data_IF_294071425347
#
_entry.id   IF_294071425347
#
_cell.length_a   1.000
_cell.length_b   1.000
_cell.length_c   1.000
_cell.angle_alpha   90.00
_cell.angle_beta   90.00
_cell.angle_gamma   90.00
#
_symmetry.space_group_name_H-M   'P 1'
#
loop_
_entity.id
_entity.type
_entity.pdbx_description
1 polymer ?
#
# COMPACT_ATOMS: atom_id res chain seq x y z
N UNK A 1 -20.01 -14.93 35.28
CA UNK A 1 -20.67 -15.29 34.10
C UNK A 1 -22.10 -15.58 34.18
N UNK A 2 -22.67 -14.47 33.75
CA UNK A 2 -23.71 -14.48 33.41
C UNK A 2 -24.38 -15.58 32.10
N UNK A 3 -25.54 -15.46 31.75
CA UNK A 3 -25.90 -16.38 30.30
C UNK A 3 -27.25 -15.61 30.12
N UNK A 4 -27.24 -15.34 28.75
CA UNK A 4 -28.21 -14.53 28.35
C UNK A 4 -29.08 -15.08 26.91
N UNK A 5 -29.58 -15.42 26.95
CA UNK A 5 -30.42 -16.10 25.53
C UNK A 5 -31.35 -14.93 25.06
N UNK A 6 -30.77 -14.07 24.08
CA UNK A 6 -31.75 -13.45 23.27
C UNK A 6 -33.06 -14.46 22.69
N UNK A 7 -34.01 -13.56 21.10
CA UNK A 7 -34.79 -14.17 20.41
C UNK A 7 -34.79 -14.06 19.06
N UNK A 8 -35.66 -14.50 18.41
CA UNK A 8 -35.28 -14.54 16.98
C UNK A 8 -35.40 -13.54 16.44
N UNK A 9 -35.38 -12.31 16.93
CA UNK A 9 -35.86 -11.08 16.17
C UNK A 9 -34.88 -9.57 17.07
N UNK A 10 -34.89 -8.97 16.08
CA UNK A 10 -34.20 -7.82 16.45
C UNK A 10 -34.08 -7.46 17.75
N UNK A 11 -32.66 -7.65 18.62
CA UNK A 11 -32.90 -7.35 20.17
C UNK A 11 -32.04 -6.17 20.24
N UNK A 12 -32.09 -5.28 21.90
CA UNK A 12 -31.66 -4.14 21.91
C UNK A 12 -31.25 -4.51 23.60
N UNK A 13 -29.76 -4.99 23.62
CA UNK A 13 -29.15 -5.39 24.69
C UNK A 13 -28.54 -4.39 25.83
N UNK A 14 -29.45 -3.38 25.96
CA UNK A 14 -28.62 -2.38 26.94
C UNK A 14 -27.83 -2.77 28.40
N UNK A 15 -27.17 -2.20 28.88
CA UNK A 15 -26.35 -2.69 30.16
C UNK A 15 -27.57 -2.50 31.08
N UNK A 16 -27.38 -3.78 31.40
CA UNK A 16 -28.60 -4.28 32.57
C UNK A 16 -28.58 -3.89 33.92
N UNK A 17 -27.46 -2.99 34.22
CA UNK A 17 -26.95 -2.64 35.46
C UNK A 17 -26.33 -2.00 35.44
N UNK A 18 -25.67 -1.14 36.05
CA UNK A 18 -24.56 0.31 36.23
C UNK A 18 -23.39 -0.46 37.23
N UNK A 19 -23.18 -2.21 37.34
CA UNK A 19 -22.64 -2.47 38.20
C UNK A 19 -22.15 -4.12 37.13
N UNK A 20 -22.47 -3.78 36.12
CA UNK A 20 -21.73 -4.99 34.89
C UNK A 20 -20.84 -4.89 35.04
N UNK A 21 -20.05 -5.91 36.01
CA UNK A 21 -18.62 -6.10 36.37
C UNK A 21 -18.23 -7.54 35.93
N UNK A 22 -19.30 -8.32 35.58
CA UNK A 22 -19.24 -9.61 34.89
C UNK A 22 -18.54 -10.36 33.91
N UNK A 23 -18.12 -11.37 33.84
CA UNK A 23 -17.56 -12.15 32.71
C UNK A 23 -19.24 -12.91 32.60
N UNK A 24 -19.93 -12.35 31.35
CA UNK A 24 -21.10 -12.82 30.52
C UNK A 24 -20.76 -13.82 28.92
N UNK A 25 -22.06 -14.18 28.96
CA UNK A 25 -21.55 -14.97 28.00
C UNK A 25 -23.20 -14.44 27.06
N UNK A 26 -24.05 -14.54 26.30
CA UNK A 26 -25.04 -13.61 25.25
C UNK A 26 -24.74 -14.34 23.77
N UNK A 27 -25.74 -14.67 24.11
CA UNK A 27 -26.32 -15.45 22.67
C UNK A 27 -27.53 -14.57 21.96
N UNK A 28 -27.88 -14.19 21.21
CA UNK A 28 -28.66 -13.28 19.85
C UNK A 28 -29.43 -13.34 19.07
N UNK A 29 -29.11 -15.48 18.23
CA UNK A 29 -29.15 -15.87 17.72
C UNK A 29 -29.87 -15.67 16.45
N UNK A 30 -30.92 -14.56 16.03
CA UNK A 30 -30.98 -14.27 15.01
C UNK A 30 -31.67 -12.56 14.96
N UNK A 31 -31.37 -11.96 13.84
CA UNK A 31 -32.40 -10.48 14.14
C UNK A 31 -31.32 -9.40 13.52
N UNK A 32 -31.44 -8.43 13.83
CA UNK A 32 -30.67 -7.27 13.62
C UNK A 32 -30.13 -6.58 15.08
N UNK A 33 -29.08 -7.41 15.98
CA UNK A 33 -29.15 -7.26 17.19
C UNK A 33 -28.10 -5.83 17.86
N UNK A 34 -28.26 -5.54 18.86
CA UNK A 34 -27.15 -4.44 19.27
C UNK A 34 -27.10 -5.16 20.81
N UNK A 35 -25.99 -4.91 21.22
CA UNK A 35 -25.25 -5.53 22.34
C UNK A 35 -23.81 -4.80 22.42
N UNK A 36 -24.37 -4.99 24.43
CA UNK A 36 -22.85 -4.10 24.86
C UNK A 36 -23.22 -4.81 26.07
N UNK A 37 -21.39 -5.78 26.13
CA UNK A 37 -21.47 -6.66 27.25
C UNK A 37 -20.73 -5.59 28.11
N UNK A 38 -20.25 -4.72 28.43
CA UNK A 38 -20.07 -3.99 29.47
C UNK A 38 -19.18 -4.04 30.02
N UNK A 39 -18.51 -4.53 31.23
CA UNK A 39 -17.46 -4.76 32.09
C UNK A 39 -17.07 -6.23 32.49
N UNK A 40 -15.64 -6.98 31.73
CA UNK A 40 -15.79 -8.61 32.27
C UNK A 40 -15.08 -9.01 31.15
N UNK A 41 -14.88 -9.97 31.45
CA UNK A 41 -14.27 -10.92 29.88
C UNK A 41 -15.45 -11.58 29.44
N UNK A 42 -15.85 -11.30 28.51
CA UNK A 42 -17.36 -11.11 27.72
C UNK A 42 -17.07 -12.38 27.01
N UNK A 43 -18.29 -13.32 26.46
CA UNK A 43 -18.46 -13.70 25.18
C UNK A 43 -19.93 -13.67 24.47
N UNK A 44 -20.04 -12.70 23.05
CA UNK A 44 -20.65 -12.43 22.75
C UNK A 44 -21.08 -13.14 21.13
N UNK A 45 -22.24 -14.24 21.10
CA UNK A 45 -22.51 -14.52 19.83
C UNK A 45 -23.53 -14.05 19.10
N UNK A 46 -23.46 -12.95 17.58
CA UNK A 46 -24.52 -11.91 17.50
C UNK A 46 -25.77 -13.27 16.89
N UNK A 47 -24.77 -14.13 15.59
CA UNK A 47 -25.63 -15.32 15.34
C UNK A 47 -25.79 -15.00 14.06
N UNK A 48 -27.32 -14.54 13.49
CA UNK A 48 -27.74 -14.65 12.02
C UNK A 48 -28.22 -12.99 11.90
N UNK A 49 -27.94 -12.07 11.45
CA UNK A 49 -28.65 -10.66 11.16
C UNK A 49 -27.28 -9.88 10.64
N UNK A 50 -27.78 -8.28 10.67
CA UNK A 50 -26.67 -7.36 10.57
C UNK A 50 -26.53 -6.84 12.14
N UNK A 51 -25.87 -7.40 12.96
CA UNK A 51 -25.44 -7.09 14.70
C UNK A 51 -24.35 -5.92 14.83
N UNK A 52 -24.84 -5.18 15.62
CA UNK A 52 -23.80 -3.94 16.30
C UNK A 52 -23.32 -4.67 18.12
N UNK A 53 -22.00 -5.09 18.22
CA UNK A 53 -21.53 -5.89 19.53
C UNK A 53 -20.97 -5.33 19.60
N UNK A 54 -20.33 -4.86 20.79
CA UNK A 54 -19.49 -3.92 21.80
C UNK A 54 -19.40 -4.72 23.02
N UNK A 55 -18.08 -4.71 23.56
CA UNK A 55 -17.85 -4.73 24.40
C UNK A 55 -16.07 -4.28 25.20
N UNK A 56 -16.17 -2.75 25.53
CA UNK A 56 -14.92 -2.22 25.46
C UNK A 56 -13.99 -2.49 26.72
N UNK A 57 -14.60 -3.24 27.10
CA UNK A 57 -13.45 -3.64 28.68
C UNK A 57 -13.21 -5.33 29.15
N UNK A 58 -11.90 -5.35 29.17
CA UNK A 58 -11.46 -6.72 29.78
C UNK A 58 -11.13 -7.63 28.41
N UNK A 59 -10.95 -8.92 28.33
CA UNK A 59 -10.61 -10.07 27.56
C UNK A 59 -11.29 -10.25 27.07
N UNK A 60 -12.19 -9.84 25.50
CA UNK A 60 -13.81 -10.81 25.11
C UNK A 60 -13.40 -11.60 23.93
N UNK A 61 -14.53 -12.29 23.75
CA UNK A 61 -14.37 -13.18 22.29
C UNK A 61 -15.98 -12.70 21.82
N UNK A 62 -15.77 -12.08 20.79
CA UNK A 62 -17.49 -11.63 19.59
C UNK A 62 -17.24 -11.55 18.70
N UNK A 63 -17.94 -12.46 18.19
CA UNK A 63 -18.71 -13.40 17.33
C UNK A 63 -19.79 -12.92 16.79
N UNK A 64 -19.50 -12.41 15.47
CA UNK A 64 -20.69 -11.56 14.32
C UNK A 64 -21.78 -12.46 13.86
N UNK A 65 -21.38 -13.44 13.09
CA UNK A 65 -21.41 -14.90 12.65
C UNK A 65 -22.44 -14.93 10.94
N UNK A 66 -23.78 -14.34 10.78
CA UNK A 66 -23.86 -14.47 9.13
C UNK A 66 -24.94 -12.91 9.59
N UNK A 67 -24.16 -12.18 8.12
CA UNK A 67 -25.04 -10.65 7.94
C UNK A 67 -23.84 -9.78 8.35
N UNK A 68 -24.22 -8.30 7.61
CA UNK A 68 -22.87 -7.72 7.46
C UNK A 68 -22.72 -7.26 9.18
N UNK A 69 -22.01 -7.60 10.02
CA UNK A 69 -21.61 -6.94 11.52
C UNK A 69 -20.32 -6.17 11.79
N UNK A 70 -21.09 -5.52 13.09
CA UNK A 70 -19.96 -4.04 13.32
C UNK A 70 -19.77 -4.86 15.21
N UNK A 71 -18.08 -5.27 14.99
CA UNK A 71 -17.80 -5.65 16.01
C UNK A 71 -16.45 -4.11 16.79
N UNK A 72 -16.70 -4.25 18.37
CA UNK A 72 -15.62 -3.23 18.87
C UNK A 72 -15.19 -4.05 20.23
N UNK A 73 -14.30 -4.27 20.40
CA UNK A 73 -13.72 -5.19 21.60
C UNK A 73 -13.63 -4.05 22.79
N UNK A 74 -12.02 -2.98 22.55
CA UNK A 74 -11.77 -2.09 23.14
C UNK A 74 -10.33 -2.29 23.67
N UNK A 75 -10.71 -2.35 25.27
CA UNK A 75 -9.27 -2.59 25.77
C UNK A 75 -9.50 -4.25 26.13
N UNK A 76 -8.35 -4.91 26.11
CA UNK A 76 -7.89 -6.35 26.91
C UNK A 76 -7.06 -7.25 25.41
N UNK A 77 -7.01 -8.46 25.65
CA UNK A 77 -6.41 -9.01 24.72
C UNK A 77 -7.38 -9.87 24.32
N UNK A 78 -8.34 -9.44 22.83
CA UNK A 78 -9.97 -9.82 22.15
C UNK A 78 -9.64 -10.93 21.53
N UNK A 79 -10.81 -10.87 21.08
CA UNK A 79 -10.76 -12.10 20.17
C UNK A 79 -12.28 -11.82 19.03
N UNK A 80 -11.90 -11.61 17.79
CA UNK A 80 -13.14 -10.73 16.89
C UNK A 80 -13.53 -12.13 15.63
N UNK A 81 -14.40 -12.66 15.40
CA UNK A 81 -14.60 -12.91 14.26
C UNK A 81 -16.33 -12.46 13.69
N UNK A 82 -15.71 -12.18 12.36
CA UNK A 82 -16.88 -11.63 11.59
C UNK A 82 -18.30 -12.24 11.31
N UNK A 83 -17.21 -13.47 10.36
CA UNK A 83 -18.10 -15.00 10.25
C UNK A 83 -18.25 -14.77 8.54
N UNK A 84 -19.51 -14.45 7.97
CA UNK A 84 -19.90 -14.13 6.49
C UNK A 84 -20.21 -12.97 6.48
N UNK A 85 -20.56 -12.47 4.98
CA UNK A 85 -21.16 -11.08 4.49
C UNK A 85 -19.90 -9.87 4.80
N UNK A 86 -19.84 -8.75 4.72
CA UNK A 86 -19.26 -7.85 4.80
C UNK A 86 -19.11 -7.43 6.61
N UNK A 87 -18.53 -7.84 7.04
CA UNK A 87 -17.91 -7.09 8.68
C UNK A 87 -16.78 -5.95 8.77
N UNK A 88 -17.34 -5.35 9.67
CA UNK A 88 -16.20 -4.16 10.38
C UNK A 88 -15.62 -4.82 11.50
N UNK A 89 -14.21 -4.74 12.34
CA UNK A 89 -13.51 -5.60 13.08
C UNK A 89 -12.66 -4.46 14.10
N UNK A 90 -12.89 -4.58 14.46
CA UNK A 90 -12.10 -3.21 15.71
C UNK A 90 -11.64 -3.62 17.07
N UNK A 91 -10.26 -4.39 17.06
CA UNK A 91 -9.64 -4.77 18.30
C UNK A 91 -10.02 -3.74 19.53
N UNK A 92 -8.64 -2.77 19.23
CA UNK A 92 -8.43 -1.65 20.23
C UNK A 92 -7.53 -1.35 21.16
N UNK A 93 -7.25 -1.38 22.08
CA UNK A 93 -5.61 -1.39 22.87
C UNK A 93 -5.67 -2.59 23.20
N UNK A 94 -4.77 -3.60 23.28
CA UNK A 94 -4.41 -4.87 23.40
C UNK A 94 -3.45 -5.81 22.29
N UNK A 95 -3.42 -7.36 22.99
CA UNK A 95 -2.92 -7.88 21.69
C UNK A 95 -3.98 -8.96 20.81
N UNK A 96 -4.43 -8.09 19.67
CA UNK A 96 -6.04 -9.03 19.84
C UNK A 96 -6.19 -9.89 18.85
N UNK A 97 -6.79 -10.93 18.15
CA UNK A 97 -6.72 -11.45 17.18
C UNK A 97 -8.43 -11.47 16.55
N UNK A 98 -8.24 -11.26 15.24
CA UNK A 98 -9.25 -10.39 14.33
C UNK A 98 -9.33 -11.58 13.13
N UNK A 99 -10.30 -11.85 12.93
CA UNK A 99 -10.61 -12.92 11.68
C UNK A 99 -11.98 -12.75 10.82
N UNK A 100 -12.15 -12.21 9.83
CA UNK A 100 -12.59 -11.33 8.80
C UNK A 100 -13.83 -12.33 8.79
N UNK A 101 -13.30 -13.22 7.61
CA UNK A 101 -13.87 -14.78 7.68
C UNK A 101 -14.52 -14.80 5.69
N UNK A 102 -15.46 -14.48 5.42
CA UNK A 102 -15.80 -14.52 4.23
C UNK A 102 -16.54 -13.16 3.69
N UNK A 103 -16.16 -13.19 2.32
CA UNK A 103 -16.59 -12.09 1.58
C UNK A 103 -15.58 -10.90 1.99
N UNK A 104 -15.56 -9.64 1.59
CA UNK A 104 -14.90 -7.98 1.60
C UNK A 104 -14.61 -7.80 3.39
N UNK A 105 -14.06 -7.99 4.17
CA UNK A 105 -13.71 -7.51 5.31
C UNK A 105 -13.06 -6.17 5.69
N UNK A 106 -13.49 -5.49 6.44
CA UNK A 106 -12.58 -4.40 7.28
C UNK A 106 -12.51 -4.70 8.73
N UNK A 107 -11.25 -4.87 9.06
CA UNK A 107 -10.42 -5.11 10.35
C UNK A 107 -9.21 -3.91 10.78
N UNK A 108 -9.23 -3.59 11.94
CA UNK A 108 -8.32 -2.94 12.36
C UNK A 108 -7.59 -3.37 13.81
N UNK A 109 -6.72 -3.82 14.41
CA UNK A 109 -5.45 -4.31 15.40
C UNK A 109 -6.10 -3.48 16.40
N UNK A 110 -5.59 -2.39 16.24
CA UNK A 110 -5.30 -0.99 16.86
C UNK A 110 -4.12 -0.93 17.76
N UNK A 111 -4.03 -0.31 18.97
CA UNK A 111 -2.42 -0.33 19.84
C UNK A 111 -2.33 -1.87 20.16
N UNK A 112 -1.38 -2.59 19.72
CA UNK A 112 -0.82 -3.87 20.41
C UNK A 112 0.17 -4.54 19.24
N UNK A 113 -0.23 -6.02 19.33
CA UNK A 113 0.98 -6.80 18.81
C UNK A 113 -0.27 -7.77 18.15
N UNK A 114 -0.90 -7.43 17.30
CA UNK A 114 -1.98 -8.11 16.56
C UNK A 114 -1.77 -9.02 16.02
N UNK A 115 -2.94 -9.85 15.90
CA UNK A 115 -3.21 -11.02 14.69
C UNK A 115 -4.20 -10.45 13.67
N UNK A 116 -4.23 -10.37 12.41
CA UNK A 116 -5.31 -10.26 12.12
C UNK A 116 -5.13 -11.17 10.63
N UNK A 117 -6.67 -11.41 10.34
CA UNK A 117 -6.55 -12.40 9.23
C UNK A 117 -8.18 -12.44 8.07
N UNK A 118 -7.96 -11.43 6.92
CA UNK A 118 -8.85 -11.27 6.04
C UNK A 118 -9.71 -12.31 6.09
N UNK A 119 -9.35 -13.79 5.57
CA UNK A 119 -10.08 -14.66 4.83
C UNK A 119 -10.20 -14.88 3.53
N UNK A 120 -11.24 -14.63 2.88
CA UNK A 120 -12.13 -14.67 1.95
C UNK A 120 -12.94 -13.04 0.90
N UNK A 121 -12.42 -12.84 0.53
CA UNK A 121 -12.48 -11.59 0.11
C UNK A 121 -12.02 -10.05 -0.41
N UNK A 122 -12.09 -9.17 -0.84
CA UNK A 122 -11.01 -8.47 -1.16
C UNK A 122 -10.96 -7.39 -0.13
N UNK A 123 -10.14 -8.20 1.13
CA UNK A 123 -10.22 -7.17 2.65
C UNK A 123 -9.43 -6.13 2.83
N UNK A 124 -9.68 -5.51 3.79
CA UNK A 124 -8.99 -4.16 3.81
C UNK A 124 -8.65 -4.08 6.11
N UNK A 125 -7.34 -4.38 5.71
CA UNK A 125 -6.15 -4.97 6.74
C UNK A 125 -5.34 -3.59 7.29
N UNK A 126 -5.76 -3.13 8.85
CA UNK A 126 -4.79 -2.20 9.27
C UNK A 126 -4.43 -2.57 10.79
N UNK A 127 -2.86 -3.25 10.82
CA UNK A 127 -2.16 -3.52 12.32
C UNK A 127 -1.95 -2.61 13.23
N UNK A 128 -2.03 -1.47 12.58
CA UNK A 128 -1.95 -0.30 13.56
C UNK A 128 -0.81 -0.22 14.37
N UNK A 129 -0.40 -0.19 15.85
CA UNK A 129 0.78 0.55 16.47
C UNK A 129 1.39 -0.93 16.80
N UNK A 130 2.12 -1.24 16.64
CA UNK A 130 3.07 -2.49 17.31
C UNK A 130 3.64 -3.35 16.83
N UNK A 131 4.04 -4.33 16.88
CA UNK A 131 4.80 -5.30 15.77
C UNK A 131 3.70 -6.58 15.42
N UNK A 132 2.72 -6.61 13.87
CA UNK A 132 1.56 -7.03 13.97
C UNK A 132 1.69 -8.18 12.69
N UNK A 133 0.75 -8.86 12.70
CA UNK A 133 1.10 -10.04 12.35
C UNK A 133 -0.29 -10.30 10.87
N UNK A 134 -0.04 -9.83 9.91
CA UNK A 134 -1.34 -9.83 9.12
C UNK A 134 -1.15 -10.48 7.93
N UNK A 135 -2.54 -11.06 7.67
CA UNK A 135 -2.68 -12.40 6.43
C UNK A 135 -3.80 -11.84 5.91
N UNK A 136 -3.78 -11.62 4.35
CA UNK A 136 -4.80 -11.00 3.61
C UNK A 136 -5.56 -12.01 3.24
N UNK A 137 -4.88 -13.30 2.57
CA UNK A 137 -5.58 -14.67 2.35
C UNK A 137 -5.94 -14.77 0.78
N UNK A 138 -7.44 -15.05 0.61
CA UNK A 138 -8.28 -15.25 -0.45
C UNK A 138 -8.40 -13.83 -1.03
N UNK A 139 -8.10 -13.24 -2.17
CA UNK A 139 -8.63 -11.68 -2.82
C UNK A 139 -8.04 -10.62 -3.28
N UNK A 140 -8.24 -9.52 -3.35
CA UNK A 140 -6.53 -8.64 -3.90
C UNK A 140 -7.22 -7.49 -2.75
N UNK A 141 -6.21 -8.10 -1.25
CA UNK A 141 -5.96 -7.40 -0.53
C UNK A 141 -5.41 -5.93 0.09
N UNK A 142 -6.15 -5.66 0.81
CA UNK A 142 -5.18 -4.16 1.19
C UNK A 142 -4.67 -4.47 2.87
N UNK A 143 -3.11 -4.61 3.00
CA UNK A 143 -2.43 -4.35 4.09
C UNK A 143 -1.55 -3.31 4.74
N UNK A 144 -2.16 -2.62 5.80
CA UNK A 144 -1.14 -1.68 6.35
C UNK A 144 -0.81 -1.98 7.67
N UNK A 145 0.61 -2.33 7.69
CA UNK A 145 1.24 -3.01 9.01
C UNK A 145 1.01 -1.65 10.25
N UNK A 146 1.14 -0.66 9.85
CA UNK A 146 1.15 0.55 10.73
C UNK A 146 2.36 1.49 10.93
N UNK A 147 2.93 1.37 12.42
CA UNK A 147 3.76 1.47 13.08
C UNK A 147 4.46 0.59 14.01
N UNK A 148 5.73 -0.38 14.23
CA UNK A 148 6.21 -0.98 14.34
C UNK A 148 7.33 -2.05 13.50
N UNK A 149 7.08 -3.28 13.62
CA UNK A 149 8.08 -4.40 12.79
C UNK A 149 7.27 -5.56 12.42
N UNK A 150 6.25 -5.48 11.37
CA UNK A 150 4.92 -5.76 10.92
C UNK A 150 5.53 -7.24 9.93
N UNK A 151 4.75 -7.98 10.14
CA UNK A 151 4.82 -9.35 8.78
C UNK A 151 3.47 -9.34 8.44
N UNK A 152 3.89 -9.09 7.13
CA UNK A 152 2.40 -9.33 5.79
C UNK A 152 2.68 -10.28 5.05
N UNK A 153 1.39 -11.02 4.57
CA UNK A 153 1.22 -12.43 3.80
C UNK A 153 -0.38 -11.72 2.92
N UNK A 154 -0.24 -11.39 1.50
CA UNK A 154 -1.30 -10.88 1.23
C UNK A 154 -2.27 -12.35 0.74
N UNK A 155 -1.36 -13.24 0.06
CA UNK A 155 -1.98 -14.75 -0.24
C UNK A 155 -2.50 -15.15 -1.51
N UNK A 156 -3.72 -15.25 -1.85
CA UNK A 156 -4.14 -15.21 -3.27
C UNK A 156 -4.88 -13.93 -3.80
N UNK A 157 -4.48 -13.42 -5.24
CA UNK A 157 -4.73 -12.24 -5.69
C UNK A 157 -3.59 -11.40 -5.91
N UNK A 158 -3.92 -9.73 -6.33
CA UNK A 158 -3.33 -9.04 -6.52
C UNK A 158 -3.16 -7.77 -5.34
N UNK A 159 -2.18 -8.18 -4.24
CA UNK A 159 -2.32 -7.60 -2.86
C UNK A 159 -1.68 -6.32 -2.74
N UNK A 160 -1.92 -5.09 -1.70
CA UNK A 160 -1.21 -3.99 -1.66
C UNK A 160 -0.61 -3.96 -0.15
N UNK A 161 0.73 -3.78 -0.10
CA UNK A 161 1.27 -3.58 1.46
C UNK A 161 1.67 -2.22 1.41
N UNK A 162 1.15 -1.73 2.72
CA UNK A 162 2.14 -0.29 2.87
C UNK A 162 3.46 -0.50 4.11
N UNK A 163 4.16 0.10 3.62
CA UNK A 163 5.73 0.16 4.52
C UNK A 163 5.52 1.50 4.98
N UNK A 164 6.36 1.79 6.26
CA UNK A 164 6.70 2.81 7.02
C UNK A 164 7.79 2.28 7.82
N UNK A 165 8.07 1.32 8.06
CA UNK A 165 9.65 0.78 8.41
C UNK A 165 10.29 0.01 7.47
N UNK A 166 11.83 0.38 7.65
CA UNK A 166 12.65 -0.54 6.53
C UNK A 166 12.44 -2.22 6.94
N UNK A 167 12.17 -2.83 8.16
CA UNK A 167 11.76 -3.81 9.00
C UNK A 167 10.43 -4.85 8.63
N UNK A 168 9.83 -4.19 8.38
CA UNK A 168 8.57 -4.85 7.68
C UNK A 168 8.66 -5.97 6.64
N UNK A 169 8.13 -6.70 6.57
CA UNK A 169 8.15 -7.81 6.06
C UNK A 169 7.45 -8.53 5.04
N UNK A 170 7.25 -8.71 4.14
CA UNK A 170 6.42 -8.78 3.52
C UNK A 170 6.75 -10.49 2.57
N UNK A 171 5.69 -11.44 2.92
CA UNK A 171 5.78 -12.87 1.74
C UNK A 171 4.36 -12.53 1.18
N UNK A 172 5.15 -13.42 -0.23
CA UNK A 172 4.19 -13.40 -1.11
C UNK A 172 4.40 -15.02 -1.58
N UNK A 173 2.73 -15.41 -1.71
CA UNK A 173 2.65 -16.86 -2.34
C UNK A 173 3.73 -17.34 -3.70
N UNK A 174 4.25 -18.27 -4.41
CA UNK A 174 4.35 -18.27 -5.51
C UNK A 174 3.18 -19.96 -6.08
N UNK A 175 2.88 -18.93 -7.25
CA UNK A 175 2.28 -20.04 -8.35
C UNK A 175 1.11 -19.33 -8.87
N UNK A 176 0.10 -20.58 -9.38
CA UNK A 176 -1.04 -20.01 -10.44
C UNK A 176 -2.09 -19.07 -10.05
N UNK A 177 -2.27 -19.06 -8.96
CA UNK A 177 -3.19 -18.42 -8.06
C UNK A 177 -2.32 -16.92 -6.86
N UNK A 178 -1.25 -16.66 -6.82
CA UNK A 178 -0.32 -16.01 -6.44
C UNK A 178 -0.30 -14.21 -6.82
N UNK A 179 -1.22 -13.81 -7.54
CA UNK A 179 -1.36 -12.80 -8.28
C UNK A 179 0.04 -12.18 -9.30
N UNK A 180 0.02 -11.91 -10.52
CA UNK A 180 1.00 -11.26 -11.09
C UNK A 180 1.03 -9.59 -11.23
N UNK A 181 0.33 -8.78 -9.90
CA UNK A 181 0.63 -7.29 -10.01
C UNK A 181 0.34 -6.86 -8.19
N UNK A 182 1.26 -7.43 -7.46
CA UNK A 182 1.76 -7.20 -6.38
C UNK A 182 2.44 -5.63 -6.21
N UNK A 183 1.49 -4.54 -4.98
CA UNK A 183 2.40 -3.71 -4.84
C UNK A 183 2.73 -3.14 -3.45
N UNK A 184 4.00 -2.72 -3.78
CA UNK A 184 4.39 -2.24 -2.47
C UNK A 184 4.23 -0.83 -2.59
N UNK A 185 3.97 0.10 -1.32
CA UNK A 185 3.87 1.48 -1.57
C UNK A 185 4.81 1.48 -0.01
N UNK A 186 5.93 2.29 -0.22
CA UNK A 186 7.03 2.00 0.36
C UNK A 186 7.06 4.10 1.01
N UNK A 187 7.16 4.25 2.18
CA UNK A 187 7.33 5.51 2.88
C UNK A 187 9.10 5.89 3.31
N UNK A 188 9.78 4.95 3.35
CA UNK A 188 11.23 4.52 3.45
C UNK A 188 11.94 3.69 2.52
N UNK A 189 13.22 3.52 2.49
CA UNK A 189 14.07 2.61 1.65
C UNK A 189 13.71 1.30 1.22
N UNK A 190 13.31 0.73 0.46
CA UNK A 190 12.61 -0.66 0.34
C UNK A 190 13.16 -1.26 -1.33
N UNK A 191 13.34 -2.66 -0.70
CA UNK A 191 13.63 -3.56 -2.20
C UNK A 191 12.64 -4.58 -2.12
N UNK A 192 12.12 -5.10 -3.04
CA UNK A 192 11.36 -6.30 -2.84
C UNK A 192 11.87 -7.30 -2.79
N UNK A 193 10.63 -8.25 -2.15
CA UNK A 193 10.92 -9.66 -1.78
C UNK A 193 10.82 -10.07 -2.80
N UNK A 194 10.52 -11.50 -3.05
CA UNK A 194 10.74 -12.41 -4.13
C UNK A 194 8.91 -11.97 -4.81
N UNK A 195 8.27 -13.03 -5.59
CA UNK A 195 7.11 -12.72 -6.15
C UNK A 195 6.38 -11.22 -5.60
N UNK A 196 6.90 -10.11 -6.04
CA UNK A 196 6.21 -8.94 -5.95
C UNK A 196 7.04 -8.24 -7.14
N UNK A 197 5.63 -7.25 -8.17
CA UNK A 197 6.92 -6.77 -9.10
C UNK A 197 6.37 -5.65 -9.07
N UNK A 198 5.69 -4.70 -8.23
CA UNK A 198 5.42 -3.25 -7.78
C UNK A 198 5.95 -2.55 -7.31
N UNK A 199 6.58 -1.57 -7.22
CA UNK A 199 7.24 -0.66 -5.88
C UNK A 199 6.80 1.09 -6.10
N UNK A 200 5.97 1.06 -5.24
CA UNK A 200 5.79 2.89 -5.43
C UNK A 200 6.50 3.86 -4.33
N UNK A 201 7.62 4.23 -4.39
CA UNK A 201 8.03 5.22 -3.52
C UNK A 201 7.21 6.39 -3.07
N UNK A 202 6.80 6.36 -1.75
CA UNK A 202 5.65 7.48 -1.50
C UNK A 202 6.16 8.21 -0.15
N UNK A 203 5.92 9.25 -0.16
CA UNK A 203 6.07 10.54 0.89
C UNK A 203 4.89 10.71 1.76
N UNK A 204 5.45 10.59 3.00
CA UNK A 204 4.68 11.22 4.32
C UNK A 204 4.96 12.42 4.54
N UNK A 205 4.32 13.17 4.27
CA UNK A 205 4.35 15.03 4.71
C UNK A 205 4.43 15.00 6.00
N UNK A 206 3.08 14.20 6.96
CA UNK A 206 3.07 14.81 8.38
C UNK A 206 3.86 14.07 9.31
N UNK A 207 4.62 12.80 8.83
CA UNK A 207 5.75 12.26 9.57
C UNK A 207 7.41 12.89 9.14
N UNK A 208 7.30 13.30 7.80
CA UNK A 208 8.18 13.91 7.32
C UNK A 208 9.31 12.80 6.59
N UNK A 209 8.55 11.60 6.58
CA UNK A 209 9.08 10.55 5.70
C UNK A 209 9.16 10.45 4.37
N UNK A 210 10.10 10.08 3.36
CA UNK A 210 10.33 9.86 2.05
C UNK A 210 11.44 9.21 2.11
N UNK A 211 10.66 7.89 0.79
CA UNK A 211 11.88 7.39 0.75
C UNK A 211 12.52 7.80 -0.60
N UNK A 212 13.79 7.41 -0.56
CA UNK A 212 14.94 7.74 -1.45
C UNK A 212 15.38 6.59 -2.54
N UNK A 213 15.51 5.07 -1.99
CA UNK A 213 16.17 4.36 -2.45
C UNK A 213 15.15 2.76 -2.74
N UNK A 214 14.91 2.73 -4.25
CA UNK A 214 14.27 1.33 -4.39
C UNK A 214 14.67 0.67 -5.29
N UNK A 215 14.63 -0.82 -4.77
CA UNK A 215 15.36 -1.55 -5.38
C UNK A 215 14.19 -3.10 -5.82
N UNK A 216 14.63 -3.53 -6.95
CA UNK A 216 13.73 -4.48 -7.66
C UNK A 216 14.41 -5.43 -7.02
N UNK A 217 13.80 -7.08 -7.78
CA UNK A 217 13.88 -8.14 -7.31
C UNK A 217 14.42 -9.27 -8.83
N UNK A 218 14.35 -10.28 -8.39
CA UNK A 218 14.59 -10.79 -9.98
C UNK A 218 13.65 -11.15 -11.29
N UNK A 219 12.17 -10.40 -11.00
CA UNK A 219 11.40 -10.42 -11.90
C UNK A 219 11.36 -9.12 -12.83
N UNK A 220 10.41 -9.10 -13.69
CA UNK A 220 9.96 -8.03 -14.08
C UNK A 220 9.54 -6.88 -13.72
N UNK A 221 10.11 -5.86 -13.19
CA UNK A 221 9.32 -5.21 -11.77
C UNK A 221 9.12 -3.66 -12.65
N UNK A 222 8.39 -3.10 -12.07
CA UNK A 222 7.94 -1.59 -12.78
C UNK A 222 8.27 -0.69 -10.73
N UNK A 223 9.02 0.23 -10.82
CA UNK A 223 9.63 1.25 -9.66
C UNK A 223 9.26 2.11 -10.12
N UNK A 224 8.63 2.92 -9.45
CA UNK A 224 8.03 4.34 -9.37
C UNK A 224 8.63 5.23 -8.32
N UNK A 225 9.61 6.14 -8.32
CA UNK A 225 10.16 7.17 -7.26
C UNK A 225 8.85 7.95 -7.56
N UNK A 226 9.13 9.05 -6.08
CA UNK A 226 8.86 10.32 -5.87
C UNK A 226 8.88 11.67 -6.41
N UNK A 227 8.86 12.39 -5.22
CA UNK A 227 9.38 13.70 -5.60
C UNK A 227 10.51 14.16 -5.37
N UNK A 228 11.27 13.31 -4.70
CA UNK A 228 12.06 13.68 -3.88
C UNK A 228 13.53 12.97 -5.08
N UNK A 229 14.62 13.55 -5.29
CA UNK A 229 15.88 12.50 -6.06
C UNK A 229 15.76 11.29 -5.61
N UNK A 230 15.70 10.24 -6.48
CA UNK A 230 15.33 8.96 -5.86
C UNK A 230 16.82 7.97 -6.46
N UNK A 231 17.17 6.87 -6.00
CA UNK A 231 17.81 5.62 -6.40
C UNK A 231 16.98 4.37 -6.58
N UNK A 232 16.86 4.43 -8.18
CA UNK A 232 16.53 3.03 -8.36
C UNK A 232 17.34 1.85 -9.06
N UNK A 233 16.83 1.01 -8.93
CA UNK A 233 17.67 -0.05 -8.93
C UNK A 233 16.83 -1.86 -9.75
N UNK A 234 16.24 -1.78 -10.80
CA UNK A 234 15.35 -2.86 -11.63
C UNK A 234 16.46 -3.94 -10.72
N UNK A 235 17.08 -4.44 -11.04
CA UNK A 235 18.06 -5.73 -10.57
C UNK A 235 18.36 -6.70 -11.26
N UNK A 236 17.01 -7.90 -11.97
CA UNK A 236 17.21 -8.53 -12.97
C UNK A 236 15.57 -8.75 -13.28
N UNK A 237 15.42 -8.73 -14.85
CA UNK A 237 13.83 -8.75 -15.36
C UNK A 237 14.00 -7.64 -16.40
N UNK A 238 12.72 -7.62 -17.08
CA UNK A 238 12.95 -6.66 -17.84
C UNK A 238 11.89 -5.75 -17.66
N UNK A 239 12.53 -4.72 -16.70
CA UNK A 239 12.13 -3.80 -15.71
C UNK A 239 11.79 -2.35 -16.40
N UNK A 240 10.83 -2.00 -15.51
CA UNK A 240 10.61 -0.45 -16.05
C UNK A 240 10.44 0.62 -14.61
N UNK A 241 11.54 1.66 -15.30
CA UNK A 241 11.81 2.80 -14.22
C UNK A 241 11.28 4.04 -14.28
N UNK A 242 10.62 4.67 -13.44
CA UNK A 242 10.29 5.80 -13.33
C UNK A 242 10.44 6.59 -12.18
N UNK A 243 11.92 7.87 -12.79
CA UNK A 243 12.19 8.67 -11.43
C UNK A 243 11.08 9.18 -10.67
N UNK A 244 9.93 9.87 -11.55
CA UNK A 244 9.03 11.08 -10.80
C UNK A 244 9.60 12.43 -10.98
N UNK A 245 9.48 13.39 -10.07
CA UNK A 245 10.12 14.66 -9.78
C UNK A 245 11.28 14.28 -9.25
N UNK A 246 12.01 15.25 -9.67
CA UNK A 246 13.81 15.31 -9.05
C UNK A 246 14.87 14.93 -9.87
N UNK A 247 15.86 14.91 -9.80
CA UNK A 247 17.22 14.13 -10.39
C UNK A 247 17.22 12.99 -9.74
N UNK A 248 16.94 12.16 -10.33
CA UNK A 248 16.92 10.64 -9.99
C UNK A 248 18.26 9.71 -10.78
N UNK A 249 18.53 8.87 -9.88
CA UNK A 249 19.61 7.51 -10.52
C UNK A 249 19.08 6.61 -10.60
N UNK A 250 18.63 5.92 -12.25
CA UNK A 250 17.74 4.62 -12.50
C UNK A 250 18.87 3.91 -13.19
N UNK A 251 19.23 2.68 -12.91
CA UNK A 251 19.75 1.74 -12.90
C UNK A 251 18.63 0.39 -13.38
N UNK A 252 19.04 0.05 -14.61
CA UNK A 252 18.18 -1.62 -15.26
C UNK A 252 18.73 -2.48 -14.55
N UNK A 253 19.57 -2.82 -14.89
CA UNK A 253 20.73 -3.95 -14.69
C UNK A 253 20.46 -5.11 -15.66
N UNK A 254 19.95 -5.76 -15.16
CA UNK A 254 20.12 -7.15 -16.42
C UNK A 254 19.17 -7.86 -17.26
N UNK A 255 18.68 -7.22 -17.91
CA UNK A 255 17.52 -7.34 -18.70
C UNK A 255 17.25 -6.21 -19.68
N UNK A 256 16.02 -6.44 -21.02
CA UNK A 256 16.12 -5.54 -21.14
C UNK A 256 14.71 -4.34 -21.03
N UNK A 257 15.34 -3.23 -20.15
CA UNK A 257 14.86 -2.55 -19.49
C UNK A 257 14.12 -1.41 -19.96
N UNK A 258 13.46 -0.15 -19.16
CA UNK A 258 12.77 0.44 -19.78
C UNK A 258 12.85 1.91 -18.86
N UNK A 259 13.30 2.91 -19.38
CA UNK A 259 13.44 4.17 -18.40
C UNK A 259 12.53 4.96 -18.82
N UNK A 260 11.41 5.38 -18.39
CA UNK A 260 9.74 5.91 -18.58
C UNK A 260 10.20 7.38 -17.78
N UNK A 261 9.91 8.35 -18.95
CA UNK A 261 9.85 9.47 -18.07
C UNK A 261 8.49 10.28 -18.65
N UNK A 262 8.10 10.77 -18.08
CA UNK A 262 6.73 11.65 -17.64
C UNK A 262 5.44 10.45 -17.03
N UNK A 263 4.96 11.16 -16.16
CA UNK A 263 3.97 10.66 -15.22
C UNK A 263 2.72 11.07 -15.10
N UNK A 264 1.72 9.82 -15.24
CA UNK A 264 0.52 10.52 -14.89
C UNK A 264 -0.15 9.94 -13.55
N UNK A 265 1.28 10.19 -12.71
CA UNK A 265 0.68 9.56 -11.08
C UNK A 265 0.45 10.94 -10.33
N UNK A 266 1.29 11.43 -10.16
CA UNK A 266 1.34 13.12 -9.68
C UNK A 266 0.50 14.40 -10.40
N UNK A 267 -0.90 14.38 -10.32
CA UNK A 267 -1.52 15.41 -10.80
C UNK A 267 -2.13 15.80 -11.63
N UNK A 268 -2.66 16.17 -12.17
CA UNK A 268 -2.54 16.69 -13.51
C UNK A 268 -2.26 18.38 -14.12
N UNK A 269 -1.77 18.89 -12.77
CA UNK A 269 -1.79 20.24 -12.63
C UNK A 269 -0.20 20.49 -12.56
N UNK A 270 0.80 20.27 -12.49
CA UNK A 270 1.98 20.66 -12.66
C UNK A 270 3.11 20.25 -13.84
N UNK A 271 3.06 20.79 -15.12
CA UNK A 271 3.43 19.94 -16.19
C UNK A 271 4.97 20.98 -16.22
N UNK A 272 5.66 20.88 -14.74
CA UNK A 272 6.77 21.65 -14.67
C UNK A 272 8.08 21.08 -14.39
N UNK A 273 8.15 20.46 -13.53
CA UNK A 273 9.70 19.29 -12.43
C UNK A 273 9.33 17.95 -13.03
N UNK A 274 9.80 17.87 -14.29
CA UNK A 274 10.95 16.76 -14.59
C UNK A 274 12.59 16.97 -13.88
N UNK A 275 13.07 16.91 -13.07
CA UNK A 275 14.58 16.53 -13.02
C UNK A 275 15.15 16.48 -14.37
N UNK A 276 16.67 16.00 -13.76
CA UNK A 276 17.72 15.62 -14.86
C UNK A 276 17.77 14.37 -14.18
N UNK A 277 17.42 13.40 -14.93
CA UNK A 277 17.74 11.94 -14.53
C UNK A 277 19.28 11.62 -15.14
N UNK A 278 19.51 10.67 -14.17
CA UNK A 278 21.41 9.68 -14.89
C UNK A 278 20.50 8.23 -14.95
N UNK A 279 20.66 8.00 -16.05
CA UNK A 279 20.87 6.80 -16.43
C UNK A 279 22.05 5.72 -16.20
N UNK A 280 22.13 4.96 -15.94
CA UNK A 280 24.03 4.46 -15.49
C UNK A 280 24.40 3.31 -15.97
N UNK A 281 23.56 2.61 -16.46
CA UNK A 281 23.91 1.37 -17.33
C UNK A 281 22.81 0.60 -18.66
N UNK A 282 22.58 2.02 -19.28
CA UNK A 282 21.66 2.09 -20.31
C UNK A 282 22.28 1.09 -21.77
N UNK A 283 21.66 -0.15 -21.82
CA UNK A 283 22.87 -1.00 -22.90
C UNK A 283 21.55 -1.75 -23.94
N UNK A 284 22.03 -1.06 -24.99
CA UNK A 284 21.02 -1.00 -26.43
C UNK A 284 21.15 -2.73 -27.02
N UNK A 285 22.37 -3.41 -26.55
CA UNK A 285 22.18 -5.02 -26.67
C UNK A 285 21.28 -5.95 -25.73
N UNK A 286 20.69 -5.53 -24.84
CA UNK A 286 19.88 -5.91 -23.79
C UNK A 286 18.60 -5.78 -24.49
N UNK A 287 18.27 -4.95 -24.86
CA UNK A 287 17.15 -4.39 -25.64
C UNK A 287 16.65 -3.20 -24.76
N UNK A 288 17.43 -2.49 -24.01
CA UNK A 288 16.79 -1.69 -23.12
C UNK A 288 15.96 -0.27 -23.98
N UNK A 289 15.00 0.36 -23.95
CA UNK A 289 14.41 1.59 -24.54
C UNK A 289 14.27 2.53 -23.16
N UNK A 290 14.42 4.14 -24.00
CA UNK A 290 13.79 5.07 -23.70
C UNK A 290 12.26 5.74 -23.20
N UNK A 291 11.55 5.43 -22.97
CA UNK A 291 10.32 5.40 -23.02
C UNK A 291 9.79 6.65 -22.66
N UNK A 292 9.04 7.37 -23.56
CA UNK A 292 8.13 8.83 -23.88
C UNK A 292 6.99 8.59 -23.60
N UNK A 293 6.12 9.41 -22.31
CA UNK A 293 4.74 9.22 -22.22
C UNK A 293 4.44 10.63 -22.74
N UNK A 294 3.35 10.47 -23.63
CA UNK A 294 2.65 11.35 -24.35
C UNK A 294 1.66 12.23 -23.25
N UNK A 295 1.36 12.18 -22.51
CA UNK A 295 1.43 13.16 -21.32
C UNK A 295 2.39 14.59 -21.08
N UNK A 296 3.85 14.24 -21.25
CA UNK A 296 4.58 14.98 -21.07
C UNK A 296 5.42 15.24 -21.65
N UNK A 297 5.43 14.54 -23.11
CA UNK A 297 6.07 15.09 -24.54
C UNK A 297 4.93 15.17 -25.67
N UNK A 298 4.21 16.00 -25.59
CA UNK A 298 2.80 15.93 -26.30
C UNK A 298 2.94 16.33 -28.03
N UNK A 299 3.98 17.35 -28.13
CA UNK A 299 4.54 17.25 -29.52
C UNK A 299 4.88 15.87 -30.22
N UNK A 300 5.00 15.15 -29.62
CA UNK A 300 5.87 13.59 -30.34
C UNK A 300 4.25 12.75 -30.46
N UNK A 301 4.48 12.35 -32.03
CA UNK A 301 3.04 11.44 -31.84
C UNK A 301 3.02 9.69 -31.50
N UNK A 302 2.67 9.15 -31.71
CA UNK A 302 2.56 7.57 -31.24
C UNK A 302 4.12 7.10 -31.30
N UNK A 303 4.98 7.56 -32.56
CA UNK A 303 5.79 6.81 -32.38
C UNK A 303 6.84 8.44 -32.84
N UNK A 304 8.20 8.17 -32.42
CA UNK A 304 9.41 9.12 -32.70
C UNK A 304 10.00 8.82 -34.32
N UNK A 305 9.71 9.62 -35.20
CA UNK A 305 10.33 9.47 -36.21
C UNK A 305 11.69 9.91 -36.78
N UNK A 306 12.46 9.44 -37.45
CA UNK A 306 13.76 9.94 -38.04
C UNK A 306 13.95 11.51 -38.02
N UNK A 307 12.90 12.40 -38.73
CA UNK A 307 13.56 13.26 -38.75
C UNK A 307 13.14 14.37 -37.37
N UNK A 308 12.84 13.76 -36.67
CA UNK A 308 12.11 14.34 -34.98
C UNK A 308 13.21 13.47 -33.97
N UNK A 309 14.46 13.03 -34.59
CA UNK A 309 15.65 12.47 -33.58
C UNK A 309 16.53 13.30 -34.17
N UNK A 310 17.74 13.57 -33.67
CA UNK A 310 18.95 14.67 -34.00
C UNK A 310 20.12 14.00 -33.25
N UNK A 311 21.47 13.64 -34.10
CA UNK A 311 22.42 13.64 -32.77
C UNK A 311 23.58 14.86 -33.18
N UNK A 312 24.20 15.45 -31.88
CA UNK A 312 24.74 16.57 -32.20
C UNK A 312 25.86 16.27 -31.08
N UNK A 313 27.34 17.37 -31.86
CA UNK A 313 28.68 17.17 -30.91
C UNK A 313 28.79 18.27 -29.97
N UNK A 314 27.72 19.25 -29.93
CA UNK A 314 27.81 20.55 -29.09
C UNK A 314 26.34 20.67 -28.73
N UNK A 315 26.33 20.72 -27.55
CA UNK A 315 25.15 21.13 -26.58
C UNK A 315 24.44 22.16 -27.07
N UNK A 316 24.98 23.34 -27.47
CA UNK A 316 24.62 24.75 -28.23
C UNK A 316 24.06 24.57 -29.76
N UNK A 317 24.23 23.21 -30.07
CA UNK A 317 23.70 22.89 -31.52
C UNK A 317 21.57 22.48 -31.28
N UNK A 318 21.42 22.52 -30.00
CA UNK A 318 20.39 21.83 -29.52
C UNK A 318 19.45 22.85 -29.67
N UNK A 319 19.74 24.17 -29.09
CA UNK A 319 18.95 25.55 -29.44
C UNK A 319 18.76 25.69 -30.64
N UNK A 320 19.29 25.29 -31.90
CA UNK A 320 18.53 25.55 -33.64
C UNK A 320 18.50 24.23 -34.14
N UNK A 321 18.68 23.34 -33.47
CA UNK A 321 17.92 21.83 -34.15
C UNK A 321 16.31 21.70 -34.11
N UNK A 322 15.83 21.41 -35.17
CA UNK A 322 14.34 21.01 -35.16
C UNK A 322 14.08 19.99 -34.59
N UNK A 323 14.62 19.11 -34.70
CA UNK A 323 14.23 17.59 -33.92
C UNK A 323 14.09 18.17 -32.18
N UNK A 324 12.68 17.25 -32.45
CA UNK A 324 11.72 17.10 -31.13
C UNK A 324 12.69 16.20 -29.48
N UNK A 325 13.70 15.46 -30.15
CA UNK A 325 14.79 14.92 -29.21
C UNK A 325 15.71 14.80 -29.82
N UNK A 326 16.82 15.29 -29.17
CA UNK A 326 18.45 15.79 -29.85
C UNK A 326 18.80 14.78 -28.45
N UNK A 327 20.03 14.05 -29.26
CA UNK A 327 21.41 13.72 -28.08
C UNK A 327 22.72 13.74 -27.87
N UNK A 328 23.20 13.98 -27.32
CA UNK A 328 24.68 14.11 -27.34
C UNK A 328 25.50 13.04 -26.83
N UNK A 329 25.97 12.28 -28.06
CA UNK A 329 26.32 10.93 -27.22
C UNK A 329 28.32 11.36 -26.97
N UNK A 330 29.14 12.44 -27.17
CA UNK A 330 30.09 13.00 -26.48
C UNK A 330 29.63 13.30 -24.64
N UNK A 331 28.58 13.59 -24.42
CA UNK A 331 28.45 13.45 -22.75
C UNK A 331 26.82 13.00 -22.11
N UNK A 332 26.12 12.44 -22.97
CA UNK A 332 25.49 11.27 -22.54
C UNK A 332 24.09 12.66 -22.63
N UNK A 333 23.64 13.61 -22.69
CA UNK A 333 22.63 14.39 -22.95
C UNK A 333 21.44 13.92 -23.66
N UNK A 334 20.30 13.69 -23.20
CA UNK A 334 19.02 13.97 -24.07
C UNK A 334 18.12 15.25 -24.18
N UNK A 335 18.14 16.04 -24.83
CA UNK A 335 16.85 16.93 -24.59
C UNK A 335 15.89 17.05 -25.74
N UNK A 336 14.69 17.36 -24.89
CA UNK A 336 13.58 17.54 -25.67
C UNK A 336 13.16 18.87 -25.82
N UNK A 337 13.01 18.95 -27.01
CA UNK A 337 12.51 20.72 -27.84
C UNK A 337 11.45 20.73 -28.35
N UNK A 338 10.19 20.97 -27.79
CA UNK A 338 8.84 20.81 -28.28
C UNK A 338 8.58 21.92 -29.43
N UNK A 339 9.51 23.13 -29.46
CA UNK A 339 9.44 24.12 -30.43
C UNK A 339 10.08 24.73 -31.45
N UNK A 340 11.07 23.42 -31.49
CA UNK A 340 12.04 23.45 -32.77
C UNK A 340 12.66 25.07 -32.68
N UNK A 341 12.93 25.54 -33.44
CA UNK A 341 13.89 26.59 -33.90
C UNK A 341 13.34 27.97 -33.23
N UNK A 342 12.05 27.68 -32.34
CA UNK A 342 11.78 29.05 -31.75
C UNK A 342 12.96 29.33 -30.39
N UNK A 343 13.15 30.84 -29.99
CA UNK A 343 13.70 31.09 -28.87
C UNK A 343 12.90 30.63 -27.67
N UNK A 344 14.02 30.28 -26.71
CA UNK A 344 13.71 30.20 -25.69
C UNK A 344 14.34 29.10 -25.17
N UNK A 345 14.76 27.98 -25.80
CA UNK A 345 15.54 26.86 -25.50
C UNK A 345 16.83 27.03 -25.11
N UNK A 346 17.03 26.98 -23.92
CA UNK A 346 18.59 26.68 -23.41
C UNK A 346 19.31 28.00 -23.30
N UNK A 347 18.63 29.23 -23.41
CA UNK A 347 19.18 30.57 -23.55
C UNK A 347 19.45 31.02 -22.14
N UNK A 348 20.52 30.25 -21.08
CA UNK A 348 21.10 30.71 -20.20
C UNK A 348 20.24 30.32 -18.71
N UNK A 349 21.26 29.45 -18.04
CA UNK A 349 20.92 29.73 -16.23
C UNK A 349 19.84 28.79 -15.93
N UNK A 350 18.46 28.54 -16.71
CA UNK A 350 17.88 28.13 -15.92
C UNK A 350 17.58 26.36 -16.08
N UNK A 351 18.36 25.65 -15.65
CA UNK A 351 17.78 24.17 -16.08
C UNK A 351 16.81 23.60 -14.84
N UNK A 352 15.79 24.69 -14.85
CA UNK A 352 14.23 24.83 -14.49
C UNK A 352 13.18 25.59 -15.64
N UNK A 353 13.54 24.85 -16.62
CA UNK A 353 12.15 25.42 -18.01
C UNK A 353 11.44 24.68 -17.77
N UNK A 354 10.00 24.87 -17.44
CA UNK A 354 8.60 23.97 -18.20
C UNK A 354 8.83 23.12 -19.26
N UNK A 355 8.55 22.26 -19.03
CA UNK A 355 8.37 21.35 -20.60
C UNK A 355 7.87 21.50 -21.73
N UNK A 356 7.26 22.96 -21.84
CA UNK A 356 6.47 23.94 -22.52
C UNK A 356 7.61 24.86 -23.12
N UNK A 357 9.15 24.74 -22.65
CA UNK A 357 9.93 25.32 -23.20
C UNK A 357 11.21 24.52 -23.68
N UNK A 358 11.19 23.01 -23.25
CA UNK A 358 12.15 22.16 -23.93
C UNK A 358 13.34 22.03 -22.94
N UNK A 359 14.40 21.58 -22.99
CA UNK A 359 15.78 21.44 -21.92
C UNK A 359 15.92 19.95 -21.57
N UNK A 360 17.32 19.80 -20.86
CA UNK A 360 17.88 18.19 -20.54
C UNK A 360 16.89 17.56 -19.98
N UNK A 361 16.36 16.24 -20.22
CA UNK A 361 15.70 15.60 -19.19
C UNK A 361 16.23 14.72 -18.34
N UNK A 362 17.80 13.92 -19.49
CA UNK A 362 18.31 12.59 -18.81
C UNK A 362 19.55 12.92 -19.54
N UNK A 363 20.45 12.26 -18.76
CA UNK A 363 21.85 12.05 -19.34
C UNK A 363 22.47 10.21 -19.30
N UNK A 364 22.78 9.77 -20.17
CA UNK A 364 23.30 8.38 -20.58
C UNK A 364 24.86 8.20 -20.01
N UNK A 365 24.71 8.00 -18.88
CA UNK A 365 26.49 7.33 -18.06
C UNK A 365 27.46 7.13 -19.11
N UNK A 366 27.11 6.11 -19.92
CA UNK A 366 27.87 5.07 -20.23
C UNK A 366 27.97 5.49 -22.19
N UNK A 367 27.01 6.75 -22.51
CA UNK A 367 27.09 7.30 -24.13
C UNK A 367 26.98 5.94 -25.00
N UNK A 368 25.77 6.04 -24.64
CA UNK A 368 25.70 4.56 -25.63
C UNK A 368 25.42 5.70 -26.78
N UNK A 369 25.51 4.71 -28.28
CA UNK A 369 25.01 4.98 -29.85
C UNK A 369 23.64 4.76 -30.31
N UNK A 370 22.57 6.21 -29.87
CA UNK A 370 20.97 5.60 -30.24
C UNK A 370 20.90 5.92 -31.44
N UNK A 371 19.35 5.62 -32.07
CA UNK A 371 18.84 5.87 -32.63
C UNK A 371 17.16 5.59 -32.52
N UNK A 372 16.62 6.06 -33.37
CA UNK A 372 15.07 6.22 -32.86
C UNK A 372 14.37 4.90 -32.63
N UNK A 373 14.97 3.90 -32.77
CA UNK A 373 14.66 2.49 -32.73
C UNK A 373 14.77 2.24 -30.73
N UNK A 374 15.39 3.03 -30.12
CA UNK A 374 15.84 3.26 -29.12
C UNK A 374 14.45 3.72 -27.95
N UNK A 375 14.17 4.56 -28.90
CA UNK A 375 12.65 5.08 -27.64
C UNK A 375 11.36 4.57 -28.16
N UNK A 376 10.48 4.26 -27.30
CA UNK A 376 9.07 4.18 -27.24
C UNK A 376 8.25 5.10 -27.09
N UNK A 377 7.24 5.57 -27.83
CA UNK A 377 5.97 6.48 -27.34
C UNK A 377 5.08 5.84 -26.51
N UNK A 378 4.79 5.86 -25.04
CA UNK A 378 3.41 5.47 -24.29
C UNK A 378 2.55 6.58 -24.67
N UNK A 379 1.12 5.45 -24.23
CA UNK A 379 0.36 6.60 -24.02
C UNK A 379 -0.02 6.57 -22.67
N UNK A 380 -0.36 7.67 -22.25
CA UNK A 380 -0.40 7.83 -20.55
C UNK A 380 -1.11 6.30 -20.00
N UNK A 381 -0.19 5.81 -19.08
CA UNK A 381 -0.73 4.75 -18.23
C UNK A 381 -1.78 4.39 -17.18
N UNK A 382 -2.88 4.59 -17.03
CA UNK A 382 -3.69 4.82 -15.75
C UNK A 382 -3.71 2.95 -15.21
N UNK A 383 -2.80 2.60 -15.83
CA UNK A 383 -2.85 1.77 -15.09
C UNK A 383 -2.25 0.54 -13.79
N UNK A 384 -1.90 1.64 -12.94
CA UNK A 384 -1.88 1.36 -11.08
C UNK A 384 -2.62 0.92 -11.32
N UNK A 385 -2.91 -0.29 -10.07
CA UNK A 385 -3.80 -0.44 -8.99
C UNK A 385 -3.98 0.70 -8.30
N UNK A 386 -4.84 1.90 -7.98
CA UNK A 386 -4.47 3.23 -7.02
C UNK A 386 -5.04 2.24 -5.76
N UNK A 387 -3.89 2.29 -4.96
CA UNK A 387 -5.05 2.40 -3.24
C UNK A 387 -6.07 2.61 -3.79
N UNK A 388 -7.13 1.76 -2.99
CA UNK A 388 -8.44 2.27 -2.40
C UNK A 388 -8.23 2.80 -1.88
N UNK A 389 -8.33 4.22 -1.44
CA UNK A 389 -8.65 5.44 -0.77
C UNK A 389 -8.62 4.61 0.63
N UNK A 390 -7.90 4.65 1.77
CA UNK A 390 -8.62 4.05 2.59
C UNK A 390 -9.66 4.55 3.02
N UNK A 391 -10.69 3.64 3.40
CA UNK A 391 -11.95 4.73 4.32
C UNK A 391 -11.54 5.35 5.43
N UNK A 392 -11.61 6.57 4.66
CA UNK A 392 -11.58 7.63 6.38
C UNK A 392 -12.20 7.25 7.06
N UNK A 393 -11.95 6.29 8.23
CA UNK A 393 -12.68 6.21 9.29
C UNK A 393 -12.49 7.52 10.11
N UNK A 394 -13.46 8.33 9.86
CA UNK A 394 -13.22 10.00 10.37
C UNK A 394 -14.18 9.50 11.27
N UNK A 395 -12.98 9.09 12.63
CA UNK A 395 -13.74 9.23 13.93
C UNK A 395 -14.95 8.84 14.21
N UNK A 396 -15.58 7.81 13.92
CA UNK A 396 -16.55 7.35 14.91
C UNK A 396 -16.25 7.30 16.03
N UNK A 397 -16.25 8.91 16.40
CA UNK A 397 -16.29 9.41 18.09
C UNK A 397 -17.10 7.76 18.67
N UNK A 398 -16.69 6.97 18.76
CA UNK A 398 -16.95 6.30 20.08
C UNK A 398 -17.43 6.89 21.00
N UNK A 399 -18.70 6.99 21.50
CA UNK A 399 -18.94 7.80 22.73
C UNK A 399 -18.27 7.80 24.18
N UNK A 400 -17.44 9.03 23.98
CA UNK A 400 -16.67 9.04 25.22
C UNK A 400 -17.57 8.52 26.91
N UNK A 401 -16.76 6.96 26.80
CA UNK A 401 -17.50 6.87 28.02
C UNK A 401 -17.35 7.37 29.30
N UNK A 402 -18.91 7.55 29.99
CA UNK A 402 -18.58 8.71 31.35
C UNK A 402 -17.83 8.11 32.16
N UNK A 403 -16.40 8.95 31.93
CA UNK A 403 -15.44 9.17 32.94
C UNK A 403 -15.82 8.31 34.54
N UNK A 404 -15.28 7.00 34.73
CA UNK A 404 -16.05 6.13 36.30
C UNK A 404 -14.78 7.40 36.98
N UNK A 405 -15.16 8.02 38.09
CA UNK A 405 -14.78 8.23 39.73
C UNK A 405 -13.18 7.15 39.83
N UNK A 406 -12.04 7.90 40.03
CA UNK A 406 -11.05 7.39 40.37
C UNK A 406 -11.03 5.39 40.83
N UNK A 407 -10.22 5.19 40.24
CA UNK A 407 -10.72 3.30 41.13
C UNK A 407 -9.18 2.82 42.17
N UNK A 408 -9.56 2.54 43.10
CA UNK A 408 -8.03 2.24 43.68
C UNK A 408 -7.76 1.04 43.17
N UNK A 409 -6.45 1.40 43.33
CA UNK A 409 -4.95 0.76 43.15
C UNK A 409 -5.18 -1.07 42.88
N UNK A 410 -4.11 -1.61 41.77
CA UNK A 410 -4.44 -2.83 41.18
C UNK A 410 -4.06 -4.11 41.94
N UNK A 411 -5.22 -5.28 41.90
CA UNK A 411 -4.85 -6.47 42.44
C UNK A 411 -4.60 -7.34 40.98
N UNK A 412 -3.40 -8.08 41.65
CA UNK A 412 -1.98 -8.83 40.85
C UNK A 412 -2.80 -9.48 39.68
N UNK A 413 -2.45 -9.89 38.59
CA UNK A 413 -2.85 -10.64 37.47
C UNK A 413 -2.82 -12.20 37.82
N UNK A 414 -4.32 -12.85 37.39
CA UNK A 414 -3.45 -14.34 37.49
C UNK A 414 -3.99 -14.47 35.49
N UNK A 415 -3.16 -15.53 35.62
CA UNK A 415 -2.86 -16.43 33.77
C UNK A 415 -4.33 -16.56 33.13
N UNK A 416 -4.55 -16.31 31.83
CA UNK A 416 -5.37 -16.17 30.78
C UNK A 416 -5.63 -17.64 31.13
N UNK A 417 -7.32 -17.50 30.86
CA UNK A 417 -7.80 -19.08 30.95
C UNK A 417 -7.30 -19.90 30.12
N UNK A 418 -7.47 -21.00 29.88
CA UNK A 418 -6.98 -21.91 28.78
C UNK A 418 -7.78 -22.21 27.47
N UNK A 419 -9.10 -21.53 27.70
CA UNK A 419 -10.04 -20.96 26.62
C UNK A 419 -9.54 -20.53 25.48
N UNK A 420 -9.19 -19.33 26.12
CA UNK A 420 -8.57 -18.89 24.67
C UNK A 420 -7.25 -19.38 23.81
N UNK A 421 -6.38 -20.15 24.66
CA UNK A 421 -5.31 -20.76 23.92
C UNK A 421 -6.14 -21.99 22.94
N UNK A 422 -7.33 -22.54 23.34
CA UNK A 422 -7.84 -23.51 22.32
C UNK A 422 -8.62 -23.06 21.43
N UNK A 423 -9.49 -22.05 21.71
CA UNK A 423 -9.43 -20.93 20.51
C UNK A 423 -8.57 -20.51 19.40
N UNK A 424 -8.08 -19.61 19.79
CA UNK A 424 -6.68 -19.12 18.77
C UNK A 424 -6.23 -20.27 18.15
N UNK A 425 -5.63 -21.88 18.84
CA UNK A 425 -5.14 -22.91 18.33
C UNK A 425 -6.09 -23.81 17.36
N UNK A 426 -7.11 -23.64 17.72
CA UNK A 426 -8.44 -23.99 16.73
C UNK A 426 -8.49 -22.89 15.35
N UNK A 427 -8.51 -22.36 15.54
CA UNK A 427 -8.61 -20.93 14.21
C UNK A 427 -7.34 -20.95 13.75
N UNK A 428 -5.98 -21.23 13.98
CA UNK A 428 -4.72 -21.19 13.46
C UNK A 428 -4.54 -22.51 12.64
N UNK A 429 -4.96 -23.44 13.23
CA UNK A 429 -5.19 -24.88 12.41
C UNK A 429 -5.72 -24.68 11.23
N UNK A 430 -6.93 -24.21 10.95
CA UNK A 430 -7.48 -24.23 9.87
C UNK A 430 -7.57 -22.82 8.66
N UNK A 431 -6.62 -21.91 9.08
CA UNK A 431 -5.66 -21.31 8.08
C UNK A 431 -4.67 -21.68 7.88
N UNK A 432 -4.20 -22.75 8.05
CA UNK A 432 -3.15 -23.21 7.69
C UNK A 432 -1.58 -22.90 8.07
N UNK A 433 -1.52 -21.89 9.02
CA UNK A 433 -0.32 -21.33 9.81
C UNK A 433 0.53 -21.96 10.97
N UNK A 434 -0.06 -23.22 10.93
CA UNK A 434 1.21 -24.10 12.05
C UNK A 434 1.66 -25.49 11.16
#
# INVERSE_FOLDING_TARGET
MTNFVLTEGPDFFPQPDQNNSGDDLINALAGADTIDGGFGNDTIDGGAGNDQLLSVFGNNVIIGGAGTDFLVAGNGDDVLDGGSDFDDLFGGDGNDALFGGRDSDGLNGGPGNDLVDGGKGDDFIQGGSGDDVLEGGHGNDNLDGGSGIDAMNGGEGNDTYIVDTPQDFITELEGENAGEEDLVISYVDYQLGPNIEFLNLSEDFNSGRFAINGSGNDLDNRIIGNRFPNNLFGAAGDDTLEGGDGNDTLTGGVGSDRFSFGSDFFAPFDPGFFGIDLITDFEKAQGDKIALNQSSFPSIGGTLDESEFAIITNDDEAVNNPALIIYNPLNGRLFYNPNGIEEGFGAGESIFAPPERGGIFAILQNTPNLDVNDFVVTEPDFGFPRPIPLPVVDDFAVPEPAIPEPIPSPVAIEPVPEVMEDVVTSMLSDSGIV
#
